data_IF_842861994601
#
_entry.id   IF_842861994601
#
_cell.length_a   1.000
_cell.length_b   1.000
_cell.length_c   1.000
_cell.angle_alpha   90.00
_cell.angle_beta   90.00
_cell.angle_gamma   90.00
#
_symmetry.space_group_name_H-M   'P 1'
#
loop_
_entity.id
_entity.type
_entity.pdbx_description
1 polymer ?
#
# COMPACT_ATOMS: atom_id res chain seq x y z
N UNK A 1 -62.57 -18.19 -17.08
CA UNK A 1 -62.34 -17.29 -17.16
C UNK A 1 -60.74 -16.89 -16.28
N UNK A 2 -59.58 -17.43 -17.69
CA UNK A 2 -58.31 -16.51 -17.20
C UNK A 2 -57.90 -15.62 -16.94
N UNK A 3 -56.97 -15.11 -16.06
CA UNK A 3 -56.10 -15.25 -15.40
C UNK A 3 -55.27 -14.15 -15.05
N UNK A 4 -54.46 -13.89 -14.44
CA UNK A 4 -53.29 -13.10 -13.66
C UNK A 4 -53.45 -11.64 -13.23
N UNK A 5 -52.95 -10.92 -12.68
CA UNK A 5 -52.65 -9.84 -12.14
C UNK A 5 -51.42 -9.14 -12.77
N UNK A 6 -51.31 -8.26 -13.64
CA UNK A 6 -50.72 -7.46 -14.07
C UNK A 6 -49.35 -7.13 -13.13
N UNK A 7 -48.65 -7.93 -12.98
CA UNK A 7 -47.12 -6.82 -12.83
C UNK A 7 -46.65 -5.72 -11.89
N UNK A 8 -45.98 -6.26 -10.96
CA UNK A 8 -44.72 -5.27 -10.57
C UNK A 8 -43.81 -6.84 -10.27
N UNK A 9 -43.15 -7.27 -10.70
CA UNK A 9 -42.07 -8.29 -10.78
C UNK A 9 -40.94 -7.90 -9.41
N UNK A 10 -41.07 -8.51 -8.37
CA UNK A 10 -39.67 -8.18 -7.33
C UNK A 10 -39.06 -9.25 -8.49
N UNK A 11 -38.13 -7.81 -8.99
CA UNK A 11 -36.81 -8.59 -9.04
C UNK A 11 -35.92 -8.02 -8.05
N UNK A 12 -35.60 -8.31 -7.28
CA UNK A 12 -34.23 -8.65 -6.55
C UNK A 12 -32.92 -8.33 -7.48
N UNK A 13 -32.76 -7.23 -7.88
CA UNK A 13 -31.36 -6.77 -8.15
C UNK A 13 -30.59 -7.04 -7.12
N UNK A 14 -30.23 -8.12 -7.02
CA UNK A 14 -28.73 -8.55 -6.27
C UNK A 14 -27.42 -7.74 -6.52
N UNK A 15 -27.97 -6.35 -5.91
CA UNK A 15 -26.95 -5.58 -5.85
C UNK A 15 -26.02 -5.88 -5.18
N UNK A 16 -24.53 -6.86 -6.04
CA UNK A 16 -23.82 -7.25 -5.31
C UNK A 16 -22.74 -5.58 -4.37
N UNK A 17 -23.48 -5.25 -3.43
CA UNK A 17 -23.21 -3.88 -2.28
C UNK A 17 -21.89 -4.86 -1.90
N UNK A 18 -21.57 -6.00 -2.05
CA UNK A 18 -20.32 -5.69 -1.57
C UNK A 18 -19.05 -5.01 -1.81
N UNK A 19 -18.86 -3.72 -1.04
CA UNK A 19 -17.70 -3.14 -1.61
C UNK A 19 -16.43 -3.65 -1.70
N UNK A 20 -15.57 -3.05 -2.80
CA UNK A 20 -14.71 -3.94 -3.24
C UNK A 20 -13.50 -3.05 -1.80
N UNK A 21 -12.87 -4.59 -1.47
CA UNK A 21 -12.27 -4.22 -0.17
C UNK A 21 -10.77 -4.95 -0.80
N UNK A 22 -9.88 -4.69 0.00
CA UNK A 22 -7.95 -5.59 -0.38
C UNK A 22 -7.37 -4.84 -1.54
N UNK A 23 -6.77 -5.80 -2.16
CA UNK A 23 -5.32 -6.13 -2.77
C UNK A 23 -6.15 -5.99 -4.11
N UNK A 24 -5.75 -5.37 -5.18
CA UNK A 24 -6.04 -5.63 -6.92
C UNK A 24 -5.02 -5.00 -7.43
N UNK A 25 -4.31 -6.47 -8.52
CA UNK A 25 -3.62 -6.30 -9.39
C UNK A 25 -4.35 -6.17 -10.79
N UNK A 26 -3.74 -5.15 -11.55
CA UNK A 26 -4.27 -4.57 -12.56
C UNK A 26 -3.05 -4.65 -14.04
N UNK A 27 -2.71 -5.60 -14.82
CA UNK A 27 -1.72 -5.98 -15.08
C UNK A 27 -0.04 -5.70 -14.14
N UNK A 28 0.77 -4.98 -14.37
CA UNK A 28 1.74 -4.88 -13.22
C UNK A 28 1.41 -4.12 -12.32
N UNK A 29 0.42 -3.03 -12.33
CA UNK A 29 0.00 -2.11 -11.52
C UNK A 29 -0.91 -2.83 -10.19
N UNK A 30 -0.58 -2.06 -8.91
CA UNK A 30 -0.92 -3.09 -7.44
C UNK A 30 -2.00 -1.29 -6.83
N UNK A 31 -3.14 -1.87 -6.62
CA UNK A 31 -4.31 -0.89 -6.34
C UNK A 31 -5.17 -1.21 -5.07
N UNK A 32 -5.05 -0.66 -4.08
CA UNK A 32 -5.58 -0.74 -2.65
C UNK A 32 -6.86 -0.51 -2.53
N UNK A 33 -8.09 -0.80 -2.66
CA UNK A 33 -9.53 -0.96 -2.52
C UNK A 33 -9.93 -0.63 -0.63
N UNK A 34 -10.78 0.63 -0.09
CA UNK A 34 -11.62 0.13 0.75
C UNK A 34 -12.82 1.05 0.99
N UNK A 35 -13.97 0.11 1.19
CA UNK A 35 -15.31 0.29 0.77
C UNK A 35 -15.14 0.81 -0.89
N UNK A 36 -14.98 0.04 -1.43
CA UNK A 36 -15.12 0.48 -3.21
C UNK A 36 -14.37 1.83 -3.59
N UNK A 37 -13.33 2.39 -2.88
CA UNK A 37 -12.52 3.38 -3.07
C UNK A 37 -10.95 2.91 -3.81
N UNK A 38 -10.71 3.99 -4.57
CA UNK A 38 -9.31 3.11 -4.60
C UNK A 38 -7.96 4.02 -3.50
N UNK A 39 -7.47 3.15 -2.73
CA UNK A 39 -6.33 4.45 -1.91
C UNK A 39 -5.70 4.91 -2.18
N UNK A 40 -5.26 6.24 -1.81
CA UNK A 40 -4.18 7.02 -2.42
C UNK A 40 -3.49 7.17 -1.09
N UNK A 41 -1.96 7.59 -1.38
CA UNK A 41 -0.94 8.44 -0.15
C UNK A 41 -0.65 7.00 0.74
N UNK A 42 -0.19 7.63 2.09
CA UNK A 42 0.40 6.87 3.13
C UNK A 42 -0.52 5.75 3.66
N UNK A 43 -0.69 4.74 3.35
CA UNK A 43 -1.60 3.60 3.65
C UNK A 43 -0.84 2.86 4.88
N UNK A 44 -1.18 2.39 6.08
CA UNK A 44 -1.43 1.03 6.64
C UNK A 44 -2.40 0.39 6.71
N UNK A 45 -2.19 -0.50 6.42
CA UNK A 45 -2.41 -1.78 5.95
C UNK A 45 -2.62 -3.33 6.76
N UNK A 46 -3.23 -3.43 7.42
CA UNK A 46 -3.33 -4.73 8.42
C UNK A 46 -4.07 -6.24 7.37
N UNK A 47 -3.85 -6.27 6.27
CA UNK A 47 -4.46 -7.43 5.24
C UNK A 47 -3.29 -8.51 5.02
N UNK A 48 -4.05 -9.93 5.15
CA UNK A 48 -3.45 -11.07 5.16
C UNK A 48 -2.65 -10.90 3.56
N UNK A 49 -1.05 -10.77 4.35
CA UNK A 49 0.15 -10.73 3.29
C UNK A 49 0.27 -12.50 3.24
N UNK A 50 0.72 -12.94 2.28
CA UNK A 50 0.99 -14.36 1.82
C UNK A 50 1.71 -14.55 2.70
N UNK A 51 2.69 -14.23 3.12
CA UNK A 51 3.52 -14.81 3.99
C UNK A 51 3.13 -14.02 5.68
N UNK A 52 2.86 -14.41 7.13
CA UNK A 52 3.04 -14.43 7.94
C UNK A 52 3.76 -13.64 8.20
N UNK A 53 3.39 -11.97 8.91
CA UNK A 53 4.24 -11.76 10.03
C UNK A 53 2.91 -9.95 10.90
N UNK A 54 2.20 -10.89 11.63
CA UNK A 54 1.66 -9.97 12.91
C UNK A 54 0.79 -9.14 13.09
N UNK A 55 0.12 -8.80 13.74
CA UNK A 55 -1.32 -8.21 13.79
C UNK A 55 -0.41 -6.89 13.81
N UNK A 56 0.66 -6.09 13.48
CA UNK A 56 0.68 -4.39 13.40
C UNK A 56 0.88 -3.87 12.11
N UNK A 57 0.85 -4.42 11.06
CA UNK A 57 0.65 -4.24 9.04
C UNK A 57 1.62 -3.86 8.81
N UNK A 58 1.48 -3.46 7.56
CA UNK A 58 2.75 -2.87 6.92
C UNK A 58 2.22 -1.43 6.01
N UNK A 59 3.64 -0.43 5.96
CA UNK A 59 3.62 0.73 5.43
C UNK A 59 3.38 0.69 3.61
N UNK A 60 2.08 1.07 2.98
CA UNK A 60 2.52 1.35 1.42
C UNK A 60 2.30 2.89 1.43
N UNK A 61 2.34 2.94 0.06
CA UNK A 61 1.69 4.60 -0.71
C UNK A 61 1.61 3.89 -2.03
N UNK A 62 0.17 4.76 -2.01
CA UNK A 62 0.03 5.31 -2.93
C UNK A 62 0.11 6.35 -3.80
N UNK A 63 0.38 6.46 -5.42
CA UNK A 63 0.06 7.54 -6.24
C UNK A 63 -1.40 8.52 -5.83
N UNK A 64 -1.19 9.27 -6.63
CA UNK A 64 -2.84 10.50 -6.82
C UNK A 64 -3.51 9.55 -7.77
N UNK A 65 -3.08 8.50 -8.50
CA UNK A 65 -3.98 7.88 -9.51
C UNK A 65 -4.33 6.32 -9.07
N UNK A 66 -3.72 6.33 -7.74
CA UNK A 66 -4.26 4.98 -6.78
C UNK A 66 -3.12 3.87 -7.16
N UNK A 67 -2.34 3.99 -7.67
CA UNK A 67 -1.16 2.78 -7.93
C UNK A 67 -0.18 2.84 -6.76
N UNK A 68 -0.16 1.55 -6.06
CA UNK A 68 0.77 1.58 -5.61
C UNK A 68 2.27 1.86 -6.21
N UNK A 69 2.90 2.37 -5.20
CA UNK A 69 4.41 3.52 -5.55
C UNK A 69 5.78 1.98 -5.08
N UNK A 70 6.40 1.89 -5.73
CA UNK A 70 7.73 1.22 -5.61
C UNK A 70 8.90 2.16 -5.51
N UNK A 71 10.12 1.84 -4.82
CA UNK A 71 11.56 2.36 -4.98
C UNK A 71 11.54 4.18 -4.37
N UNK A 72 12.09 4.43 -3.90
CA UNK A 72 12.33 5.61 -3.55
C UNK A 72 11.60 6.78 -3.75
N UNK A 73 11.13 6.98 -1.85
CA UNK A 73 10.09 8.35 -1.96
C UNK A 73 10.44 8.94 -1.12
N UNK A 74 10.43 10.46 -1.46
CA UNK A 74 10.96 11.76 -1.05
C UNK A 74 9.69 12.62 0.22
N UNK A 75 9.50 12.38 1.14
CA UNK A 75 8.34 12.79 1.76
C UNK A 75 8.36 13.48 3.32
N UNK A 76 7.49 14.52 3.39
CA UNK A 76 7.31 15.30 4.23
C UNK A 76 5.52 15.70 4.94
N UNK A 77 5.63 15.06 6.75
CA UNK A 77 4.60 15.30 6.64
C UNK A 77 3.37 14.41 6.17
N UNK A 78 3.79 12.94 5.96
CA UNK A 78 2.92 12.21 5.12
C UNK A 78 2.72 12.62 3.77
N UNK A 79 3.14 13.16 3.04
CA UNK A 79 3.47 13.62 1.63
C UNK A 79 4.04 13.71 0.71
N UNK A 80 4.24 13.53 -0.23
CA UNK A 80 5.29 13.57 -1.35
C UNK A 80 5.74 14.52 -2.02
N UNK A 81 6.92 15.26 -2.01
CA UNK A 81 7.63 16.31 -1.60
C UNK A 81 8.41 16.28 -2.71
N UNK A 82 8.81 17.29 -3.33
CA UNK A 82 10.14 17.52 -4.17
C UNK A 82 11.54 17.40 -2.90
N UNK A 83 12.59 16.70 -3.87
CA UNK A 83 13.91 16.51 -3.26
C UNK A 83 14.32 17.70 -1.89
N UNK A 84 14.29 18.74 -3.26
CA UNK A 84 14.93 20.58 -2.73
C UNK A 84 14.09 21.13 -0.78
N UNK A 85 12.90 20.07 -0.88
CA UNK A 85 11.72 20.68 0.05
C UNK A 85 12.85 20.51 1.26
N UNK A 86 13.05 21.64 2.13
CA UNK A 86 13.53 21.13 3.83
C UNK A 86 12.85 20.73 4.53
N UNK A 87 13.67 19.54 5.43
CA UNK A 87 12.89 18.98 6.39
C UNK A 87 12.24 17.32 5.86
N UNK A 88 11.92 16.98 4.49
CA UNK A 88 11.36 15.80 4.12
C UNK A 88 12.45 14.76 4.88
N UNK A 89 12.16 13.33 4.40
CA UNK A 89 12.85 12.18 4.70
C UNK A 89 12.46 11.52 3.24
N UNK A 90 13.62 10.66 3.20
CA UNK A 90 13.54 9.55 2.01
C UNK A 90 12.74 8.21 2.80
N UNK A 91 12.46 7.27 2.10
CA UNK A 91 11.67 5.83 2.51
C UNK A 91 12.04 5.09 1.14
N UNK A 92 11.61 4.36 0.95
CA UNK A 92 11.58 2.91 0.23
C UNK A 92 10.69 2.01 0.42
N UNK A 93 10.48 2.21 -0.79
CA UNK A 93 8.98 0.77 -0.69
C UNK A 93 9.56 -0.46 -2.48
N UNK A 94 9.43 -1.38 -1.48
CA UNK A 94 10.33 -3.14 -2.08
C UNK A 94 9.65 -2.83 -3.70
N UNK A 95 10.98 -2.88 -4.71
CA UNK A 95 10.78 -3.10 -6.00
C UNK A 95 10.14 -4.56 -6.02
N UNK A 96 10.51 -5.11 -5.31
CA UNK A 96 10.14 -7.01 -5.51
C UNK A 96 10.25 -7.75 -4.35
N UNK A 97 10.37 -8.85 -4.19
CA UNK A 97 9.96 -9.68 -2.52
C UNK A 97 11.61 -9.47 -2.44
N UNK A 98 12.28 -8.95 -1.77
CA UNK A 98 13.19 -8.88 -0.95
C UNK A 98 13.23 -9.36 0.55
N UNK A 99 14.25 -10.34 0.75
CA UNK A 99 14.74 -10.55 1.92
C UNK A 99 13.71 -10.37 3.37
N UNK A 100 12.22 -10.53 3.18
CA UNK A 100 11.35 -9.79 4.12
C UNK A 100 10.49 -9.06 4.28
N UNK A 101 10.37 -8.32 2.76
CA UNK A 101 9.33 -7.66 2.43
C UNK A 101 8.34 -7.88 1.60
N UNK A 102 7.30 -7.45 1.28
CA UNK A 102 6.64 -7.46 0.05
C UNK A 102 6.74 -6.56 -0.93
N UNK A 103 6.16 -6.85 -1.80
CA UNK A 103 6.15 -5.67 -3.27
C UNK A 103 5.54 -4.46 -2.67
N UNK A 104 6.39 -3.30 -2.60
CA UNK A 104 5.72 -2.49 -2.27
C UNK A 104 5.52 -2.01 -0.86
N UNK A 105 5.97 -2.86 -0.17
CA UNK A 105 6.36 -2.25 1.73
C UNK A 105 7.12 -1.70 1.80
N UNK A 106 7.06 -1.06 2.34
CA UNK A 106 8.11 0.29 3.14
C UNK A 106 9.39 -0.29 4.22
N UNK A 107 10.44 -0.32 3.36
CA UNK A 107 11.80 -0.79 4.14
C UNK A 107 11.92 -0.22 5.50
N UNK A 108 11.31 -1.14 6.70
CA UNK A 108 12.10 -0.52 8.13
C UNK A 108 12.55 -1.30 9.09
N UNK A 109 13.23 -0.54 10.04
CA UNK A 109 13.79 -1.43 11.21
C UNK A 109 12.55 -2.15 11.80
N UNK A 110 12.74 -3.57 12.10
CA UNK A 110 11.40 -4.15 13.01
C UNK A 110 11.62 -3.37 14.04
N UNK A 111 10.20 -3.45 15.03
CA UNK A 111 10.25 -2.96 16.51
C UNK A 111 11.28 -3.33 17.42
N UNK A 112 12.49 -2.06 17.97
CA UNK A 112 13.09 -2.75 19.18
C UNK A 112 14.73 -2.68 18.10
N UNK A 113 14.70 -2.87 17.20
CA UNK A 113 15.61 -2.72 16.07
C UNK A 113 16.23 -0.63 15.81
N UNK A 114 17.30 -0.64 15.61
CA UNK A 114 17.56 0.85 15.79
C UNK A 114 17.69 1.40 14.28
N UNK A 115 18.17 0.11 13.93
CA UNK A 115 17.70 0.38 11.84
C UNK A 115 17.90 -1.11 11.22
N UNK A 116 17.63 -0.89 9.95
CA UNK A 116 17.67 -2.47 9.34
C UNK A 116 18.37 -1.39 7.83
N UNK A 117 19.47 -2.18 7.52
CA UNK A 117 20.43 -2.42 6.58
C UNK A 117 20.22 -3.32 5.38
N UNK A 118 19.93 -2.50 4.11
CA UNK A 118 19.80 -3.26 2.90
C UNK A 118 20.62 -2.78 2.20
N UNK A 119 20.73 -3.41 0.46
CA UNK A 119 21.37 -3.35 -0.56
C UNK A 119 20.03 -2.77 -1.60
N UNK A 120 20.44 -1.66 -2.34
CA UNK A 120 19.19 -0.82 -3.59
C UNK A 120 20.42 -0.71 -4.43
N UNK A 121 20.28 -1.00 -5.81
CA UNK A 121 20.69 -0.27 -6.74
C UNK A 121 22.49 -0.27 -6.78
N UNK A 122 23.05 -1.89 -5.72
CA UNK A 122 24.44 -1.98 -5.66
C UNK A 122 24.78 -1.20 -4.81
N UNK A 123 24.37 -0.12 -3.58
CA UNK A 123 24.61 0.71 -2.44
C UNK A 123 23.67 -0.01 -1.32
N UNK A 124 24.69 0.27 -0.02
CA UNK A 124 23.99 -0.36 0.93
C UNK A 124 23.14 0.97 1.64
N UNK A 125 21.91 1.06 2.18
CA UNK A 125 21.20 2.03 3.27
C UNK A 125 20.93 1.65 4.18
N UNK A 126 20.45 2.30 4.98
CA UNK A 126 19.79 2.06 7.08
C UNK A 126 18.96 2.71 6.61
N UNK A 127 17.33 1.92 7.08
CA UNK A 127 16.19 2.74 7.00
C UNK A 127 16.11 2.46 9.40
N UNK A 128 15.71 3.53 9.67
CA UNK A 128 14.59 3.24 11.05
C UNK A 128 13.21 2.43 11.26
N UNK A 129 12.93 2.56 12.29
CA UNK A 129 11.92 2.17 12.57
C UNK A 129 10.93 2.31 12.10
N UNK A 130 11.09 4.10 11.73
CA UNK A 130 9.57 4.70 11.10
C UNK A 130 9.69 4.32 9.45
N UNK A 131 11.16 3.63 9.01
CA UNK A 131 11.20 3.74 7.53
C UNK A 131 11.77 4.88 6.97
N UNK A 132 12.53 5.77 7.72
CA UNK A 132 13.30 6.57 7.60
C UNK A 132 14.72 6.54 6.91
N UNK A 133 15.20 6.40 6.13
CA UNK A 133 16.95 6.45 5.69
C UNK A 133 17.82 7.06 6.26
N UNK A 134 18.29 6.72 7.12
CA UNK A 134 19.35 7.50 8.15
C UNK A 134 20.47 8.09 7.50
N UNK A 135 21.45 7.71 6.34
CA UNK A 135 22.57 7.71 5.59
C UNK A 135 21.85 7.79 3.74
N UNK A 136 21.16 9.22 3.54
CA UNK A 136 21.03 9.00 2.15
C UNK A 136 22.08 9.82 1.90
N UNK A 137 21.99 9.37 0.32
CA UNK A 137 23.19 9.88 -0.45
C UNK A 137 23.44 11.81 -0.98
#
# INVERSE_FOLDING_TARGET
MVADFPGKGLINSIINTNPKNGWEQQGNDYFYYQHGEKQTGWKHIKDGSLVSKEENGNWYYFEKNGKMHTGWLYSKDGQEVSKETPGGNWYYFSKEKESGFEIGEMVRASDGYLSFKTEIDGKYYSFNAEGKCIDPD
#
